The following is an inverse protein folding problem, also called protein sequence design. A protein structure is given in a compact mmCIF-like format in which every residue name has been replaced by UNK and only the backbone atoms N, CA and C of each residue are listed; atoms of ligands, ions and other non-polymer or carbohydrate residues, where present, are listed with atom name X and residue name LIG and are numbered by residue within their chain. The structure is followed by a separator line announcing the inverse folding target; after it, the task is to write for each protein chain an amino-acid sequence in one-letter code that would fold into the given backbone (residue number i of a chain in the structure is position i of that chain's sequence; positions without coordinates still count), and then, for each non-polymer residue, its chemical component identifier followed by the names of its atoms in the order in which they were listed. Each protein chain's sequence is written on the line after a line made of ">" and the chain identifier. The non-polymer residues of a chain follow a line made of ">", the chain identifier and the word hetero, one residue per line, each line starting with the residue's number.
data_IF_713817213111
#
_entry.id   IF_713817213111
#
_cell.length_a   1.000
_cell.length_b   1.000
_cell.length_c   1.000
_cell.angle_alpha   90.00
_cell.angle_beta   90.00
_cell.angle_gamma   90.00
#
_symmetry.space_group_name_H-M   'P 1'
#
loop_
_entity.id
_entity.type
_entity.pdbx_description
1 polymer ?
#
# COMPACT_ATOMS: atom_id res chain seq x y z
N UNK A 1 4.57 23.67 47.30
CA UNK A 1 3.70 22.92 46.57
C UNK A 1 4.56 22.94 45.44
N UNK A 2 5.18 21.31 44.91
CA UNK A 2 6.10 21.01 43.82
C UNK A 2 5.59 20.24 42.76
N UNK A 3 4.62 20.89 41.67
CA UNK A 3 4.36 20.59 40.57
C UNK A 3 4.32 20.83 39.51
N UNK A 4 5.52 20.64 38.53
CA UNK A 4 5.46 20.60 37.18
C UNK A 4 6.68 20.24 36.97
N UNK A 5 6.77 19.28 35.84
CA UNK A 5 7.33 18.74 35.19
C UNK A 5 7.34 16.83 35.40
N UNK A 6 6.09 16.42 34.70
CA UNK A 6 6.30 15.39 33.99
C UNK A 6 5.06 15.25 33.54
N UNK A 7 5.46 15.75 32.14
CA UNK A 7 4.64 16.08 30.98
C UNK A 7 5.37 15.91 29.60
N UNK A 8 5.99 15.27 29.64
CA UNK A 8 7.46 15.07 28.37
C UNK A 8 7.90 13.97 28.39
N UNK A 9 6.89 12.99 28.06
CA UNK A 9 7.06 11.41 27.44
C UNK A 9 6.23 11.05 26.48
N UNK A 10 5.33 11.95 25.79
CA UNK A 10 4.22 11.59 25.17
C UNK A 10 4.29 11.09 23.67
N UNK A 11 5.01 12.41 23.44
CA UNK A 11 5.25 12.76 22.28
C UNK A 11 6.28 12.15 21.13
N UNK A 12 7.38 11.38 22.12
CA UNK A 12 8.50 10.62 21.52
C UNK A 12 8.34 9.12 20.49
N UNK A 13 6.73 8.70 21.01
CA UNK A 13 6.58 7.33 20.60
C UNK A 13 5.15 7.32 19.50
N UNK A 14 5.26 8.86 19.08
CA UNK A 14 3.55 8.36 17.94
C UNK A 14 4.20 8.97 16.87
N UNK A 15 5.94 9.40 16.51
CA UNK A 15 6.45 9.87 14.99
C UNK A 15 7.01 9.34 14.41
N UNK A 16 6.55 7.45 14.49
CA UNK A 16 6.97 6.47 12.97
C UNK A 16 5.29 6.75 12.25
N UNK A 17 5.19 7.45 11.62
CA UNK A 17 4.54 6.96 9.99
C UNK A 17 5.07 5.82 9.81
N UNK A 18 4.08 4.67 10.18
CA UNK A 18 4.46 3.59 9.40
C UNK A 18 4.25 3.16 8.16
N UNK A 19 4.77 3.48 7.72
CA UNK A 19 4.78 3.37 5.96
C UNK A 19 4.35 2.32 5.72
N UNK A 20 3.04 2.01 5.05
CA UNK A 20 2.42 1.06 4.57
C UNK A 20 3.34 -0.02 4.04
N UNK A 21 3.53 -1.37 4.27
CA UNK A 21 4.28 -2.12 3.49
C UNK A 21 4.20 -2.38 2.09
N UNK A 22 5.08 -2.22 1.15
CA UNK A 22 5.05 -2.48 -0.24
C UNK A 22 3.73 -3.46 -0.69
N UNK A 23 2.73 -3.25 -1.82
CA UNK A 23 1.78 -3.62 -2.21
C UNK A 23 2.22 -4.43 -3.03
N UNK A 24 1.72 -5.54 -3.02
CA UNK A 24 2.03 -6.42 -4.67
C UNK A 24 0.84 -6.22 -5.44
N UNK A 25 0.29 -5.61 -7.00
CA UNK A 25 -0.65 -5.71 -7.69
C UNK A 25 0.04 -7.34 -8.90
N UNK A 26 -1.56 -7.64 -9.64
CA UNK A 26 -1.11 -8.85 -10.08
C UNK A 26 -1.81 -8.87 -11.38
N UNK A 27 -0.99 -8.76 -12.42
CA UNK A 27 -1.37 -8.82 -13.92
C UNK A 27 -1.00 -9.59 -14.36
N UNK A 28 -2.57 -11.11 -14.88
CA UNK A 28 -2.22 -12.10 -15.67
C UNK A 28 -2.67 -11.50 -16.95
N UNK A 29 -2.68 -11.91 -18.27
CA UNK A 29 -3.19 -11.62 -19.13
C UNK A 29 -4.31 -12.94 -19.90
N UNK A 30 -4.54 -13.99 -18.97
CA UNK A 30 -4.74 -15.25 -19.49
C UNK A 30 -6.10 -15.63 -18.06
N UNK A 31 -6.04 -14.34 -16.85
CA UNK A 31 -7.12 -14.48 -16.61
C UNK A 31 -8.21 -14.51 -17.17
N UNK A 32 -9.15 -15.50 -16.72
CA UNK A 32 -10.43 -15.41 -17.20
C UNK A 32 -11.36 -14.35 -17.25
N UNK A 33 -11.42 -13.43 -15.81
CA UNK A 33 -11.85 -11.82 -15.97
C UNK A 33 -11.19 -11.09 -15.67
N UNK A 34 -11.49 -10.09 -15.73
CA UNK A 34 -10.81 -8.50 -15.25
C UNK A 34 -10.81 -8.14 -13.58
N UNK A 35 -9.99 -8.88 -13.21
CA UNK A 35 -9.72 -8.75 -11.52
C UNK A 35 -9.65 -7.29 -10.71
N UNK A 36 -9.04 -7.17 -9.60
CA UNK A 36 -9.08 -6.31 -8.60
C UNK A 36 -7.30 -5.63 -8.47
N UNK A 37 -6.69 -6.87 -9.11
CA UNK A 37 -5.29 -6.52 -8.83
C UNK A 37 -4.66 -7.39 -7.88
N UNK A 38 -5.86 -8.32 -7.18
CA UNK A 38 -4.91 -9.51 -6.18
C UNK A 38 -4.73 -10.46 -6.48
N UNK A 39 -4.06 -10.89 -5.94
CA UNK A 39 -2.95 -12.30 -6.39
C UNK A 39 -4.17 -13.52 -6.53
N UNK A 40 -5.58 -12.93 -6.27
CA UNK A 40 -7.04 -14.29 -6.47
C UNK A 40 -7.52 -13.75 -7.46
N UNK A 41 -6.97 -12.29 -7.92
CA UNK A 41 -7.94 -11.68 -9.07
C UNK A 41 -7.43 -10.73 -9.73
N UNK A 42 -6.71 -11.37 -10.66
CA UNK A 42 -5.81 -10.41 -11.19
C UNK A 42 -6.79 -9.77 -12.20
N UNK A 43 -5.79 -8.16 -12.96
CA UNK A 43 -5.93 -7.72 -14.22
C UNK A 43 -5.86 -8.82 -14.97
N UNK A 44 -6.57 -8.53 -16.22
CA UNK A 44 -6.14 -9.43 -17.39
C UNK A 44 -5.96 -8.62 -18.42
N UNK A 45 -6.00 -7.49 -18.19
CA UNK A 45 -5.64 -5.93 -19.37
C UNK A 45 -4.81 -4.90 -18.44
N UNK A 46 -3.85 -4.65 -19.20
CA UNK A 46 -2.52 -3.86 -19.22
C UNK A 46 -3.09 -2.42 -19.53
N UNK A 47 -4.51 -1.74 -19.44
CA UNK A 47 -5.49 -0.59 -19.29
C UNK A 47 -5.81 -0.66 -17.62
N UNK A 48 -6.15 -1.88 -17.23
CA UNK A 48 -6.63 -1.50 -15.48
C UNK A 48 -4.98 -1.17 -15.26
N UNK A 49 -4.50 -2.03 -15.03
CA UNK A 49 -2.61 -1.83 -14.75
C UNK A 49 -2.64 -0.52 -14.34
N UNK A 50 -2.44 -0.04 -15.93
CA UNK A 50 -2.00 1.81 -16.09
C UNK A 50 -3.08 2.87 -14.99
N UNK A 51 -4.38 2.50 -15.02
CA UNK A 51 -5.44 3.03 -14.52
C UNK A 51 -4.94 3.14 -12.73
N UNK A 52 -4.55 1.69 -12.52
CA UNK A 52 -4.36 2.04 -11.12
C UNK A 52 -2.65 2.45 -10.34
N UNK A 53 -2.25 2.38 -11.55
CA UNK A 53 -0.91 3.08 -11.32
C UNK A 53 -0.60 4.65 -10.70
N UNK A 54 -1.67 5.01 -10.47
CA UNK A 54 -2.07 6.80 -10.37
C UNK A 54 -2.28 6.96 -9.14
N UNK A 55 -2.69 5.57 -8.48
CA UNK A 55 -3.29 5.05 -7.09
C UNK A 55 -2.20 4.16 -6.01
N UNK A 56 -1.28 3.86 -6.48
CA UNK A 56 -0.45 3.14 -5.92
C UNK A 56 0.69 3.89 -5.13
N UNK A 57 1.15 3.72 -3.87
CA UNK A 57 2.51 4.31 -3.41
C UNK A 57 3.84 4.01 -4.30
N UNK A 58 4.34 4.86 -3.92
CA UNK A 58 6.07 4.50 -4.58
C UNK A 58 6.71 3.83 -4.28
N UNK A 59 6.02 2.81 -3.48
CA UNK A 59 7.11 1.17 -2.94
C UNK A 59 6.13 0.34 -3.58
N UNK A 60 4.80 0.51 -3.97
CA UNK A 60 4.44 -0.55 -4.48
C UNK A 60 4.22 -1.25 -5.96
N UNK A 61 4.47 -2.67 -6.42
CA UNK A 61 5.06 -3.10 -7.49
C UNK A 61 3.38 -3.64 -8.31
N UNK A 62 3.75 -3.39 -9.98
CA UNK A 62 2.67 -4.34 -10.42
C UNK A 62 3.75 -6.10 -10.77
N UNK A 63 2.97 -6.81 -10.91
CA UNK A 63 3.99 -8.51 -11.07
C UNK A 63 3.15 -8.94 -11.95
N UNK A 64 3.92 -9.14 -13.39
CA UNK A 64 2.92 -10.35 -14.45
C UNK A 64 3.70 -11.81 -14.16
N UNK A 65 2.48 -12.50 -13.94
CA UNK A 65 2.34 -13.62 -13.60
C UNK A 65 2.60 -14.71 -15.30
#
# INVERSE_FOLDING_TARGET
>A
MKSTISLILFFLLAGFATQAAPREYYFDINAPTNGDGSINSPWNNFTSAIYWWGNVDSTDVIVNM
#
